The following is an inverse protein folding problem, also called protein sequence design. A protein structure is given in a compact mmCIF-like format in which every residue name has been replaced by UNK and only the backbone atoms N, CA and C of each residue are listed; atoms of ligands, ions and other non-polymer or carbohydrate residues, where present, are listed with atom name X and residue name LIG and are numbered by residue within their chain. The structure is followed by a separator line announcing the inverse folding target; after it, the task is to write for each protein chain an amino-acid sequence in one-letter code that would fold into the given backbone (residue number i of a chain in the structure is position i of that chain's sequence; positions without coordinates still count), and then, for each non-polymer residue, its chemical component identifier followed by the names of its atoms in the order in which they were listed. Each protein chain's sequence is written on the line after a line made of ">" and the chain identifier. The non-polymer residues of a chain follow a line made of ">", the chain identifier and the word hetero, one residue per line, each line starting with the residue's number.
data_IF_680195481856
#
_entry.id   IF_680195481856
#
_cell.length_a   1.000
_cell.length_b   1.000
_cell.length_c   1.000
_cell.angle_alpha   90.00
_cell.angle_beta   90.00
_cell.angle_gamma   90.00
#
_symmetry.space_group_name_H-M   'P 1'
#
loop_
_entity.id
_entity.type
_entity.pdbx_description
1 polymer ?
#
# COMPACT_ATOMS: atom_id res chain seq x y z
N UNK A 1 3.83 12.17 30.03
CA UNK A 1 2.66 12.30 29.52
C UNK A 1 2.25 10.89 28.96
N UNK A 2 1.74 10.07 29.86
CA UNK A 2 1.55 8.59 28.46
C UNK A 2 0.78 8.77 27.14
N UNK A 3 1.40 8.09 26.44
CA UNK A 3 0.87 7.55 24.91
C UNK A 3 0.06 7.07 25.04
N UNK A 4 -0.78 7.03 24.30
CA UNK A 4 -1.76 6.49 23.66
C UNK A 4 -1.68 5.05 22.96
N UNK A 5 -2.47 3.83 24.12
CA UNK A 5 -1.83 2.75 23.13
C UNK A 5 -2.97 1.76 22.44
N UNK A 6 -2.80 1.29 21.14
CA UNK A 6 -3.51 0.65 20.01
C UNK A 6 -4.31 -0.33 21.01
N UNK A 7 -5.53 -0.74 20.02
CA UNK A 7 -6.20 -1.81 20.67
C UNK A 7 -5.64 -3.17 20.76
N UNK A 8 -5.07 -3.45 19.81
CA UNK A 8 -3.87 -4.40 19.15
C UNK A 8 -3.21 -4.37 20.57
N UNK A 9 -2.47 -3.73 21.29
CA UNK A 9 -1.97 -3.22 22.43
C UNK A 9 -2.33 -3.44 23.78
N UNK A 10 -3.77 -3.09 23.99
CA UNK A 10 -4.85 -3.09 24.76
C UNK A 10 -4.75 -4.73 25.34
N UNK A 11 -5.28 -4.95 23.90
CA UNK A 11 -5.88 -6.41 23.51
C UNK A 11 -4.47 -8.09 23.68
N UNK A 12 -2.82 -7.45 23.99
CA UNK A 12 -2.27 -8.61 23.72
C UNK A 12 -2.11 -9.25 22.41
N UNK A 13 -2.82 -8.45 21.21
CA UNK A 13 -2.84 -9.42 20.08
C UNK A 13 -2.47 -8.70 18.94
N UNK A 14 -1.23 -7.83 19.35
CA UNK A 14 -0.55 -7.37 17.85
C UNK A 14 0.25 -8.14 17.40
N UNK A 15 0.61 -8.14 16.42
CA UNK A 15 1.49 -9.30 15.76
C UNK A 15 2.74 -8.57 15.25
N UNK A 16 4.07 -8.92 14.84
CA UNK A 16 4.92 -8.21 13.97
C UNK A 16 4.71 -7.81 12.36
N UNK A 17 5.11 -7.29 12.12
CA UNK A 17 4.82 -7.06 10.53
C UNK A 17 5.38 -7.98 9.97
N UNK A 18 4.60 -8.70 8.39
CA UNK A 18 4.82 -9.69 7.84
C UNK A 18 6.36 -9.36 7.15
N UNK A 19 7.37 -10.53 7.27
CA UNK A 19 8.35 -10.25 6.25
C UNK A 19 7.56 -10.04 4.45
N UNK A 20 8.88 -9.68 3.27
CA UNK A 20 7.95 -9.28 1.94
C UNK A 20 7.92 -10.30 1.14
N UNK A 21 8.92 -11.76 1.57
CA UNK A 21 9.70 -12.42 1.03
C UNK A 21 8.30 -13.97 1.67
N UNK A 22 7.29 -13.80 2.81
CA UNK A 22 6.41 -14.53 3.30
C UNK A 22 5.02 -13.77 3.07
N UNK A 23 4.97 -12.48 2.14
CA UNK A 23 3.85 -12.03 1.88
C UNK A 23 3.09 -11.73 0.58
N UNK A 24 1.99 -11.08 0.18
CA UNK A 24 1.70 -10.84 -1.22
C UNK A 24 1.84 -9.59 -1.12
N UNK A 25 2.47 -9.02 -1.98
CA UNK A 25 2.40 -7.30 -2.08
C UNK A 25 1.12 -7.21 -3.23
N UNK A 26 -0.13 -6.62 -2.52
CA UNK A 26 -1.19 -5.90 -2.94
C UNK A 26 -1.14 -4.35 -3.02
N UNK A 27 -1.50 -3.67 -4.52
CA UNK A 27 -1.44 -2.33 -4.72
C UNK A 27 -2.78 -1.84 -5.39
N UNK A 28 -2.91 -1.23 -4.70
CA UNK A 28 -4.83 -1.02 -4.74
C UNK A 28 -4.84 0.68 -5.64
N UNK A 29 -5.40 0.72 -6.54
CA UNK A 29 -5.83 1.84 -6.87
C UNK A 29 -4.86 3.24 -7.43
N UNK A 30 -3.59 2.73 -7.74
CA UNK A 30 -2.60 3.52 -8.19
C UNK A 30 -2.96 3.69 -10.09
N UNK A 31 -3.57 4.79 -10.29
CA UNK A 31 -3.83 5.41 -11.62
C UNK A 31 -3.97 6.65 -11.44
N UNK A 32 -4.28 6.95 -12.68
CA UNK A 32 -4.13 8.59 -12.86
C UNK A 32 -4.68 9.56 -12.76
N UNK A 33 -5.89 8.55 -12.32
CA UNK A 33 -7.09 9.68 -11.58
C UNK A 33 -6.73 10.30 -10.45
N UNK A 34 -6.02 9.78 -9.79
CA UNK A 34 -5.37 10.68 -8.51
C UNK A 34 -4.04 11.35 -9.08
N UNK A 35 -3.25 11.43 -9.84
CA UNK A 35 -2.42 12.50 -10.02
C UNK A 35 -2.50 13.60 -10.92
N UNK A 36 -3.22 13.44 -11.87
CA UNK A 36 -3.72 14.24 -12.48
C UNK A 36 -5.22 14.37 -13.26
N UNK A 37 -5.95 13.92 -12.57
CA UNK A 37 -7.37 13.70 -12.61
C UNK A 37 -7.92 14.70 -11.76
N UNK A 38 -9.39 14.49 -11.69
CA UNK A 38 -9.94 15.25 -10.76
C UNK A 38 -10.00 15.13 -9.31
N UNK A 39 -9.43 13.68 -8.97
CA UNK A 39 -9.50 13.58 -7.73
C UNK A 39 -8.01 13.21 -7.34
N UNK A 40 -7.40 14.29 -7.38
CA UNK A 40 -6.19 14.58 -7.38
C UNK A 40 -5.60 14.07 -5.57
N UNK A 41 -4.97 13.59 -5.12
CA UNK A 41 -4.69 13.46 -3.97
C UNK A 41 -3.45 14.05 -3.59
N UNK A 42 -2.79 14.67 -2.44
CA UNK A 42 -1.80 15.24 -1.45
C UNK A 42 -1.16 14.27 -1.39
N UNK A 43 0.52 14.41 -1.79
CA UNK A 43 2.00 13.46 -2.21
C UNK A 43 1.65 12.03 -2.79
N UNK A 44 1.05 12.26 -3.91
CA UNK A 44 0.58 11.02 -4.61
C UNK A 44 2.28 10.72 -5.35
N UNK A 45 3.19 11.61 -5.86
CA UNK A 45 4.24 11.09 -6.84
C UNK A 45 5.07 10.82 -5.48
N UNK A 46 5.37 11.15 -4.34
CA UNK A 46 5.93 10.35 -3.06
C UNK A 46 5.56 9.42 -3.11
N UNK A 47 4.20 9.00 -2.80
CA UNK A 47 3.49 7.74 -2.56
C UNK A 47 3.99 6.70 -3.97
N UNK A 48 4.05 7.19 -4.97
CA UNK A 48 4.21 6.95 -6.04
C UNK A 48 5.65 5.98 -6.58
N UNK A 49 6.70 6.92 -6.17
CA UNK A 49 7.73 6.51 -5.75
C UNK A 49 8.24 5.00 -4.80
N UNK A 50 8.01 5.25 -3.99
CA UNK A 50 7.78 4.25 -2.62
C UNK A 50 7.03 2.81 -3.02
N UNK A 51 5.94 2.85 -4.24
CA UNK A 51 4.98 1.28 -4.09
C UNK A 51 6.46 1.17 -5.64
N UNK A 52 6.97 2.22 -6.38
CA UNK A 52 8.28 1.81 -7.28
C UNK A 52 9.04 0.93 -6.71
N UNK A 53 9.42 1.25 -5.58
CA UNK A 53 10.86 1.09 -4.81
C UNK A 53 9.74 -0.79 -3.83
N UNK A 54 8.81 -1.05 -3.17
CA UNK A 54 8.07 -2.02 -3.11
C UNK A 54 8.10 -3.23 -4.32
N UNK A 55 7.56 -2.65 -5.59
CA UNK A 55 7.78 -3.29 -6.72
C UNK A 55 8.46 -4.11 -7.07
N UNK A 56 9.99 -3.44 -7.04
CA UNK A 56 11.35 -3.97 -7.57
C UNK A 56 11.53 -4.80 -6.30
N UNK A 57 11.82 -4.30 -5.20
CA UNK A 57 11.99 -5.64 -4.22
C UNK A 57 11.04 -6.96 -3.98
N UNK A 58 10.00 -6.84 -4.10
CA UNK A 58 8.57 -7.84 -4.43
C UNK A 58 8.78 -8.65 -5.88
N UNK A 59 9.84 -8.31 -6.92
CA UNK A 59 10.37 -8.91 -7.97
C UNK A 59 11.28 -9.54 -7.68
N UNK A 60 12.40 -8.77 -7.21
CA UNK A 60 13.58 -9.60 -7.00
C UNK A 60 13.89 -10.59 -5.70
N UNK A 61 12.53 -10.63 -4.75
CA UNK A 61 12.30 -11.86 -3.86
C UNK A 61 11.41 -12.79 -4.68
N UNK A 62 11.01 -12.56 -5.66
CA UNK A 62 10.23 -13.54 -6.21
C UNK A 62 8.63 -13.57 -5.31
N UNK A 63 8.14 -12.58 -4.51
CA UNK A 63 6.96 -12.42 -3.80
C UNK A 63 5.63 -12.35 -5.23
N UNK A 64 4.67 -12.89 -4.63
CA UNK A 64 3.33 -12.71 -5.65
C UNK A 64 3.08 -10.91 -5.38
N UNK A 65 2.67 -10.28 -6.78
CA UNK A 65 2.12 -8.97 -6.43
C UNK A 65 0.90 -9.06 -7.44
N UNK A 66 0.03 -8.44 -6.48
CA UNK A 66 -1.28 -8.22 -7.17
C UNK A 66 -2.01 -6.93 -7.21
N UNK A 67 -2.18 -6.17 -8.62
CA UNK A 67 -2.56 -5.18 -8.48
C UNK A 67 -4.17 -5.15 -8.86
N UNK A 68 -4.86 -4.01 -7.88
CA UNK A 68 -5.91 -3.80 -8.01
C UNK A 68 -6.42 -2.25 -8.76
N UNK A 69 -7.55 -2.37 -9.90
CA UNK A 69 -7.80 -0.95 -10.26
C UNK A 69 -9.75 -0.93 -10.21
N UNK A 70 -9.40 0.46 -10.05
CA UNK A 70 -11.02 0.78 -10.45
C UNK A 70 -11.51 0.35 -11.98
N UNK A 71 -12.50 -0.04 -12.52
CA UNK A 71 -12.87 -0.12 -13.75
C UNK A 71 -13.61 1.04 -14.32
N UNK A 72 -13.30 2.00 -13.50
CA UNK A 72 -14.34 3.50 -14.40
C UNK A 72 -15.60 3.18 -13.99
N UNK A 73 -16.65 4.30 -14.66
CA UNK A 73 -18.14 4.20 -15.34
C UNK A 73 -17.54 4.44 -16.66
N UNK A 74 -18.30 3.00 -17.08
CA UNK A 74 -18.72 2.81 -18.46
C UNK A 74 -19.92 3.48 -18.64
N UNK A 75 -19.18 4.83 -19.54
CA UNK A 75 -20.11 5.85 -19.75
C UNK A 75 -20.88 5.32 -21.18
#
# INVERSE_FOLDING_TARGET
>A
MPHPLTLLQISGRGYPPAPLRQSTLLIIDAQEEYRSGALRLPGLDAAAAEIGVLVQAARASGTPIVHVRHLGIQG
#
